data_IF_687338416745
#
_entry.id   IF_687338416745
#
_cell.length_a   1.000
_cell.length_b   1.000
_cell.length_c   1.000
_cell.angle_alpha   90.00
_cell.angle_beta   90.00
_cell.angle_gamma   90.00
#
_symmetry.space_group_name_H-M   'P 1'
#
loop_
_entity.id
_entity.type
_entity.pdbx_description
1 polymer ?
#
# COMPACT_ATOMS: atom_id res chain seq x y z
N UNK A 1 -4.28 7.84 7.14
CA UNK A 1 -3.74 6.66 8.14
C UNK A 1 -4.67 5.61 7.75
N UNK A 2 -4.00 4.50 7.49
CA UNK A 2 -5.01 3.71 6.54
C UNK A 2 -5.57 2.89 7.82
N UNK A 3 -6.41 2.76 7.45
CA UNK A 3 -7.76 1.51 7.90
C UNK A 3 -7.11 -0.23 7.88
N UNK A 4 -7.70 -0.70 8.50
CA UNK A 4 -7.32 -2.23 8.92
C UNK A 4 -7.50 -2.84 7.77
N UNK A 5 -8.35 -2.83 6.30
CA UNK A 5 -8.46 -3.25 5.22
C UNK A 5 -7.33 -2.74 4.57
N UNK A 6 -6.95 -1.88 4.84
CA UNK A 6 -6.13 -1.52 3.61
C UNK A 6 -4.41 -2.07 4.16
N UNK A 7 -4.52 -1.62 5.64
CA UNK A 7 -3.07 -2.59 6.23
C UNK A 7 -3.09 -3.78 5.92
N UNK A 8 -3.80 -4.69 5.98
CA UNK A 8 -4.22 -5.72 5.59
C UNK A 8 -3.72 -6.34 4.06
N UNK A 9 -4.17 -5.34 2.98
CA UNK A 9 -3.89 -5.98 1.97
C UNK A 9 -2.85 -5.17 1.69
N UNK A 10 -2.33 -4.58 1.62
CA UNK A 10 -0.72 -3.74 1.87
C UNK A 10 -0.15 -4.88 1.77
N UNK A 11 -0.22 -5.56 3.21
CA UNK A 11 0.69 -6.94 3.86
C UNK A 11 0.28 -7.64 2.86
N UNK A 12 -0.58 -8.12 2.24
CA UNK A 12 -0.66 -9.17 1.42
C UNK A 12 -0.37 -8.94 -0.05
N UNK A 13 0.06 -7.60 -0.67
CA UNK A 13 0.21 -7.47 -1.81
C UNK A 13 1.94 -7.08 -1.63
N UNK A 14 2.44 -6.98 -0.53
CA UNK A 14 3.93 -6.74 -0.35
C UNK A 14 4.35 -8.52 -0.25
N UNK A 15 3.83 -9.18 0.74
CA UNK A 15 4.44 -10.97 0.77
C UNK A 15 3.99 -11.36 -0.50
N UNK A 16 3.39 -11.45 -0.99
CA UNK A 16 3.10 -12.20 -3.10
C UNK A 16 4.17 -11.28 -3.55
N UNK A 17 3.97 -10.25 -3.98
CA UNK A 17 5.32 -9.41 -4.95
C UNK A 17 6.87 -8.88 -3.97
N UNK A 18 6.84 -9.32 -3.16
CA UNK A 18 8.03 -8.77 -2.15
C UNK A 18 9.37 -9.25 -2.93
N UNK A 19 9.41 -10.06 -4.03
CA UNK A 19 10.42 -10.24 -5.12
C UNK A 19 10.45 -9.83 -6.34
N UNK A 20 9.42 -9.21 -6.81
CA UNK A 20 9.08 -8.67 -8.14
C UNK A 20 7.83 -8.15 -8.65
N UNK A 21 7.49 -7.94 -9.50
CA UNK A 21 6.29 -7.26 -10.03
C UNK A 21 5.70 -8.93 -9.95
N UNK A 22 3.82 -8.51 -10.37
CA UNK A 22 3.22 -9.18 -10.52
C UNK A 22 1.61 -8.74 -10.27
N UNK A 23 0.66 -9.17 -10.54
CA UNK A 23 -0.70 -9.35 -11.17
C UNK A 23 -1.58 -10.49 -9.90
N UNK A 24 -2.71 -10.36 -9.15
CA UNK A 24 -3.22 -11.27 -8.37
C UNK A 24 -4.74 -10.64 -8.68
N UNK A 25 -5.94 -11.78 -8.59
CA UNK A 25 -7.27 -11.36 -8.90
C UNK A 25 -7.80 -10.70 -7.89
N UNK A 26 -8.69 -9.82 -7.77
CA UNK A 26 -9.42 -9.66 -6.77
C UNK A 26 -10.10 -10.21 -5.86
N UNK A 27 -10.45 -11.39 -6.25
CA UNK A 27 -11.24 -12.64 -5.67
C UNK A 27 -10.10 -13.39 -4.75
N UNK A 28 -9.08 -13.57 -4.99
CA UNK A 28 -7.71 -14.21 -4.35
C UNK A 28 -7.56 -12.90 -3.05
N UNK A 29 -7.17 -11.94 -3.67
CA UNK A 29 -7.06 -10.78 -2.17
C UNK A 29 -8.04 -10.83 -1.27
N UNK A 30 -9.36 -10.52 -1.72
CA UNK A 30 -10.95 -10.88 -1.14
C UNK A 30 -10.48 -12.55 0.12
N UNK A 31 -10.48 -13.40 -0.41
CA UNK A 31 -10.12 -14.24 0.44
C UNK A 31 -8.95 -14.36 1.53
N UNK A 32 -7.53 -14.06 0.96
CA UNK A 32 -6.98 -13.75 2.33
C UNK A 32 -7.25 -12.29 2.94
N UNK A 33 -7.98 -11.55 2.72
CA UNK A 33 -8.07 -10.48 3.42
C UNK A 33 -9.77 -10.65 4.56
N UNK A 34 -9.50 -11.66 4.12
CA UNK A 34 -11.85 -12.05 4.45
C UNK A 34 -12.44 -10.84 4.87
N UNK A 35 -12.47 -10.06 3.49
CA UNK A 35 -12.93 -8.86 3.31
C UNK A 35 -14.01 -8.98 1.86
N UNK A 36 -15.28 -8.58 1.48
CA UNK A 36 -15.84 -8.48 0.66
C UNK A 36 -15.12 -7.92 -0.49
N UNK A 37 -15.41 -8.02 -1.60
CA UNK A 37 -14.39 -7.75 -3.03
C UNK A 37 -14.97 -6.16 -3.26
N UNK A 38 -16.23 -5.80 -2.78
CA UNK A 38 -16.15 -4.44 -3.04
C UNK A 38 -15.28 -3.66 -1.84
N UNK A 39 -15.11 -4.05 -0.72
CA UNK A 39 -13.98 -3.32 0.16
C UNK A 39 -12.90 -3.52 0.10
N UNK A 40 -12.79 -4.85 -0.72
CA UNK A 40 -10.73 -4.81 -1.67
C UNK A 40 -10.80 -3.64 -2.77
N UNK A 41 -11.92 -3.39 -3.51
CA UNK A 41 -12.03 -2.59 -4.67
C UNK A 41 -11.46 -0.71 -3.94
N UNK A 42 -12.43 -0.68 -2.97
CA UNK A 42 -12.48 0.37 -2.25
C UNK A 42 -10.90 0.81 -1.63
N UNK A 43 -10.59 -0.19 -0.76
CA UNK A 43 -8.91 -0.58 0.06
C UNK A 43 -8.38 -0.39 -1.11
N UNK A 44 -7.78 -1.01 -2.28
CA UNK A 44 -6.96 -0.69 -3.38
C UNK A 44 -6.67 0.46 -4.11
N UNK A 45 -8.09 0.99 -4.39
CA UNK A 45 -8.02 2.52 -4.68
C UNK A 45 -7.71 3.86 -3.92
N UNK A 46 -7.74 3.57 -2.46
CA UNK A 46 -7.57 4.56 -1.63
C UNK A 46 -6.00 4.14 -1.49
N UNK A 47 -5.51 2.84 -1.58
CA UNK A 47 -3.80 2.78 -1.55
C UNK A 47 -3.59 3.49 -2.88
N UNK A 48 -4.06 2.98 -3.83
CA UNK A 48 -3.30 3.40 -5.29
C UNK A 48 -3.32 5.08 -5.25
N UNK A 49 -4.38 6.12 -4.83
CA UNK A 49 -4.72 7.49 -4.06
C UNK A 49 -3.59 7.69 -3.71
N UNK A 50 -3.40 7.32 -2.44
CA UNK A 50 -2.00 7.44 -1.60
C UNK A 50 -0.64 6.90 -2.44
N UNK A 51 -0.49 6.40 -3.38
CA UNK A 51 1.05 6.29 -4.22
C UNK A 51 1.11 4.79 -3.27
N UNK A 52 0.71 3.71 -2.43
CA UNK A 52 1.08 2.82 -2.12
C UNK A 52 1.38 1.89 -2.53
N UNK A 53 0.53 1.98 -3.58
CA UNK A 53 0.54 0.35 -4.96
C UNK A 53 0.25 1.61 -6.05
N UNK A 54 0.89 0.32 -7.21
CA UNK A 54 0.29 0.95 -8.49
C UNK A 54 -0.80 -0.05 -8.60
N UNK A 55 -1.56 0.61 -9.40
CA UNK A 55 -2.99 -0.35 -9.94
C UNK A 55 -3.52 -0.18 -11.50
N UNK A 56 -3.12 -1.16 -12.49
CA UNK A 56 -3.69 -0.57 -13.37
C UNK A 56 -5.01 -1.56 -13.97
N UNK A 57 -6.08 -0.80 -13.53
CA UNK A 57 -6.95 -1.78 -14.07
C UNK A 57 -7.17 -1.97 -15.18
N UNK A 58 -6.22 -2.63 -16.23
CA UNK A 58 -6.19 -2.99 -17.51
C UNK A 58 -7.33 -3.79 -17.85
N UNK A 59 -8.10 -4.28 -17.53
CA UNK A 59 -8.86 -5.55 -17.49
C UNK A 59 -10.25 -5.52 -17.13
N UNK A 60 -11.56 -6.47 -17.46
CA UNK A 60 -12.40 -6.53 -17.26
C UNK A 60 -12.61 -7.75 -16.42
N UNK A 61 -11.81 -8.35 -15.80
CA UNK A 61 -11.02 -9.44 -15.69
C UNK A 61 -10.12 -9.36 -13.62
N UNK A 62 -10.55 -7.75 -13.33
CA UNK A 62 -10.16 -7.36 -12.16
C UNK A 62 -8.85 -7.56 -11.69
N UNK A 63 -7.97 -7.83 -12.57
CA UNK A 63 -6.13 -7.69 -11.87
C UNK A 63 -5.76 -6.55 -11.37
N UNK A 64 -4.95 -6.95 -10.53
CA UNK A 64 -4.28 -5.97 -9.64
C UNK A 64 -3.07 -6.15 -10.12
N UNK A 65 -2.41 -5.17 -10.65
CA UNK A 65 -0.81 -5.88 -11.10
C UNK A 65 -0.13 -4.65 -10.36
N UNK A 66 0.65 -4.69 -9.13
CA UNK A 66 1.40 -4.17 -8.33
C UNK A 66 3.03 -4.34 -9.00
N UNK A 67 3.30 -2.91 -9.23
CA UNK A 67 4.96 -2.50 -9.66
C UNK A 67 5.41 -2.26 -8.12
N UNK A 68 5.16 -1.87 -7.09
CA UNK A 68 5.65 -1.57 -6.10
C UNK A 68 4.74 -1.21 -4.86
N UNK A 69 5.21 -2.24 -3.66
CA UNK A 69 4.44 -2.05 -2.40
C UNK A 69 5.45 -1.28 -1.49
N UNK A 70 5.59 -0.21 -1.83
CA UNK A 70 6.36 0.79 -0.51
C UNK A 70 5.62 0.65 0.89
N UNK A 71 5.86 -0.12 1.88
CA UNK A 71 5.54 0.91 3.08
C UNK A 71 6.20 2.07 3.37
N UNK A 72 5.45 3.05 3.15
CA UNK A 72 6.54 4.96 3.34
C UNK A 72 6.20 4.20 5.13
N UNK A 73 7.40 4.34 5.58
CA UNK A 73 7.83 4.74 6.94
C UNK A 73 7.48 5.73 6.74
N UNK A 74 6.90 6.45 7.57
CA UNK A 74 6.96 7.87 8.30
C UNK A 74 7.71 9.06 7.75
N UNK A 75 7.23 9.71 7.99
CA UNK A 75 7.37 11.11 7.68
C UNK A 75 8.60 11.49 8.22
N UNK A 76 10.20 12.35 7.61
CA UNK A 76 11.17 12.52 8.09
C UNK A 76 10.76 13.23 9.66
N UNK A 77 11.49 12.27 10.09
CA UNK A 77 11.70 12.48 11.67
C UNK A 77 12.50 13.93 11.48
N UNK A 78 11.42 15.61 12.19
CA UNK A 78 12.44 16.28 12.39
C UNK A 78 13.38 16.46 12.66
N UNK A 79 14.68 16.82 11.78
CA UNK A 79 15.87 17.19 12.16
C UNK A 79 16.21 17.88 13.21
N UNK A 80 16.57 17.23 14.67
CA UNK A 80 16.34 18.22 15.44
C UNK A 80 18.03 19.18 14.77
N UNK A 81 17.32 20.11 14.51
CA UNK A 81 17.82 22.12 14.40
C UNK A 81 19.05 22.03 15.24
N UNK A 82 20.30 22.01 14.42
CA UNK A 82 21.52 23.04 14.64
C UNK A 82 21.28 23.24 15.89
N UNK A 83 22.69 23.26 16.59
CA UNK A 83 23.54 24.29 18.13
C UNK A 83 22.96 25.14 17.53
N UNK A 84 22.33 26.05 18.39
CA UNK A 84 22.71 27.30 18.87
C UNK A 84 24.01 27.70 19.80
N UNK A 85 25.10 28.01 19.52
CA UNK A 85 25.76 28.89 20.20
C UNK A 85 25.32 30.08 21.04
N UNK A 86 25.71 29.65 22.27
CA UNK A 86 25.59 30.84 23.16
C UNK A 86 26.89 31.14 23.63
N UNK A 87 28.03 31.84 23.47
CA UNK A 87 28.73 32.01 24.54
C UNK A 87 28.50 33.39 25.62
N UNK A 88 28.40 33.34 26.94
CA UNK A 88 28.33 33.71 27.85
C UNK A 88 28.99 33.31 29.32
#
# INVERSE_FOLDING_TARGET
>A
MLNDTERKILRILYNQFRNGEGSIEIKTISRFAQREQHEVVKALRSLADQNMILWASADKRERVTVIRAEEKQHAPKPTQSQVYDWTG
#
